data_IF_984850407377
#
_entry.id   IF_984850407377
#
_cell.length_a   1.000
_cell.length_b   1.000
_cell.length_c   1.000
_cell.angle_alpha   90.00
_cell.angle_beta   90.00
_cell.angle_gamma   90.00
#
_symmetry.space_group_name_H-M   'P 1'
#
loop_
_entity.id
_entity.type
_entity.pdbx_description
1 polymer ?
#
# COMPACT_ATOMS: atom_id res chain seq x y z
N UNK A 1 -21.46 -16.73 -6.89
CA UNK A 1 -20.14 -16.72 -6.60
C UNK A 1 -19.86 -16.01 -5.32
N UNK A 2 -19.36 -17.40 -4.42
CA UNK A 2 -18.70 -16.95 -3.25
C UNK A 2 -17.83 -15.96 -3.30
N UNK A 3 -17.74 -15.56 -2.23
CA UNK A 3 -16.93 -14.36 -2.23
C UNK A 3 -15.20 -14.81 -1.84
N UNK A 4 -14.32 -14.33 -2.54
CA UNK A 4 -13.16 -14.74 -1.87
C UNK A 4 -12.87 -13.98 -0.62
N UNK A 5 -13.03 -14.44 0.30
CA UNK A 5 -12.43 -13.62 2.08
C UNK A 5 -11.08 -13.57 2.06
N UNK A 6 -10.80 -12.38 1.63
CA UNK A 6 -9.49 -11.49 1.72
C UNK A 6 -8.34 -12.54 2.73
N UNK A 7 -7.23 -12.46 2.26
CA UNK A 7 -6.25 -14.09 2.80
C UNK A 7 -5.82 -12.72 4.42
N UNK A 8 -6.53 -13.60 5.41
CA UNK A 8 -5.09 -13.16 6.59
C UNK A 8 -5.11 -11.26 6.55
N UNK A 9 -6.00 -10.80 6.85
CA UNK A 9 -5.52 -9.26 6.99
C UNK A 9 -5.62 -9.04 8.37
N UNK A 10 -6.40 -9.49 8.85
CA UNK A 10 -5.95 -9.79 10.65
C UNK A 10 -4.38 -9.96 11.13
N UNK A 11 -3.27 -9.91 10.48
CA UNK A 11 -2.20 -10.03 10.94
C UNK A 11 -1.18 -8.58 10.29
N UNK A 12 -1.79 -8.14 9.47
CA UNK A 12 -1.93 -7.20 8.93
C UNK A 12 -2.26 -6.03 9.78
N UNK A 13 -3.39 -5.70 9.57
CA UNK A 13 -3.79 -4.87 10.82
C UNK A 13 -3.36 -4.92 11.86
N UNK A 14 -2.94 -5.86 12.61
CA UNK A 14 -1.82 -5.75 13.73
C UNK A 14 -0.42 -5.00 13.61
N UNK A 15 0.36 -5.25 12.32
CA UNK A 15 1.49 -4.62 12.53
C UNK A 15 1.06 -3.31 12.09
N UNK A 16 0.19 -3.06 11.14
CA UNK A 16 -0.22 -1.79 11.40
C UNK A 16 -0.90 -1.09 11.88
N UNK A 17 -1.56 -1.37 13.49
CA UNK A 17 -1.27 -0.57 14.23
C UNK A 17 -0.79 -0.12 15.45
N UNK A 18 0.91 -0.95 15.57
CA UNK A 18 1.90 -0.36 16.10
C UNK A 18 2.75 1.09 15.24
N UNK A 19 2.39 0.80 13.42
CA UNK A 19 3.19 1.77 13.08
C UNK A 19 2.66 3.11 13.10
N UNK A 20 3.69 3.92 13.26
CA UNK A 20 3.18 5.64 13.53
C UNK A 20 3.01 6.15 11.95
N UNK A 21 2.09 6.37 11.20
CA UNK A 21 1.76 6.66 10.29
C UNK A 21 2.06 8.24 10.13
N UNK A 22 2.94 8.92 9.30
CA UNK A 22 2.99 10.81 8.76
C UNK A 22 1.76 10.88 7.81
N UNK A 23 0.78 11.48 8.34
CA UNK A 23 -0.86 11.33 7.66
C UNK A 23 -0.15 13.09 6.98
N UNK A 24 -0.73 13.34 5.62
CA UNK A 24 -0.80 14.73 5.15
C UNK A 24 -2.33 15.07 5.34
N UNK A 25 -2.47 16.53 5.17
CA UNK A 25 -3.53 17.23 5.53
C UNK A 25 -4.88 16.56 4.47
N UNK A 26 -5.99 16.60 5.57
CA UNK A 26 -6.84 15.70 5.10
C UNK A 26 -7.00 14.02 4.97
N UNK A 27 -5.76 13.72 5.01
CA UNK A 27 -6.21 12.24 5.69
C UNK A 27 -6.76 11.06 6.78
N UNK A 28 -7.13 9.93 6.02
CA UNK A 28 -7.42 9.52 7.50
C UNK A 28 -6.70 8.28 7.75
N UNK A 29 -6.59 8.00 8.83
CA UNK A 29 -5.78 6.87 9.30
C UNK A 29 -6.06 5.50 8.96
N UNK A 30 -7.45 5.11 8.93
CA UNK A 30 -8.64 4.62 8.66
C UNK A 30 -8.50 4.29 7.03
N UNK A 31 -8.26 5.22 6.09
CA UNK A 31 -8.24 4.79 5.06
C UNK A 31 -6.93 4.62 4.64
N UNK A 32 -6.08 4.84 5.24
CA UNK A 32 -4.26 4.54 5.11
C UNK A 32 -4.13 3.03 5.26
N UNK A 33 -4.36 2.58 6.36
CA UNK A 33 -4.60 1.70 7.14
C UNK A 33 -4.79 0.31 6.31
N UNK A 34 -6.42 0.79 5.68
CA UNK A 34 -6.99 0.03 4.59
C UNK A 34 -6.59 -0.29 3.28
N UNK A 35 -6.17 1.10 2.83
CA UNK A 35 -5.08 1.03 1.43
C UNK A 35 -3.69 -0.18 1.58
N UNK A 36 -3.21 0.27 2.88
CA UNK A 36 -1.79 -0.67 3.06
C UNK A 36 -2.17 -1.92 3.55
N UNK A 37 -3.30 -2.16 4.06
CA UNK A 37 -3.57 -3.95 4.57
C UNK A 37 -3.74 -4.47 3.31
N UNK A 38 -4.76 -3.56 2.41
CA UNK A 38 -4.74 -4.22 1.12
C UNK A 38 -3.91 -4.14 0.09
N UNK A 39 -3.20 -3.71 -0.28
CA UNK A 39 -1.72 -3.88 -0.87
C UNK A 39 -1.10 -5.19 -0.57
N UNK A 40 -1.10 -4.61 0.50
CA UNK A 40 -0.24 -6.24 1.74
C UNK A 40 -0.58 -7.29 1.24
N UNK A 41 -2.12 -7.42 1.40
CA UNK A 41 -2.56 -8.65 1.11
C UNK A 41 -2.65 -8.91 -0.25
N UNK A 42 -3.03 -7.95 -1.46
CA UNK A 42 -2.71 -8.49 -2.77
C UNK A 42 -1.30 -9.10 -3.22
N UNK A 43 -0.06 -8.30 -2.52
CA UNK A 43 1.25 -8.97 -3.00
C UNK A 43 1.33 -10.12 -2.38
N UNK A 44 0.89 -10.17 -1.11
CA UNK A 44 0.75 -12.11 -0.49
C UNK A 44 -0.08 -13.14 -1.33
N UNK A 45 -0.72 -12.10 -1.87
CA UNK A 45 -2.09 -13.65 -2.95
C UNK A 45 -0.98 -13.46 -4.14
N UNK A 46 -0.56 -12.60 -4.67
CA UNK A 46 -0.11 -12.13 -6.08
C UNK A 46 1.70 -13.60 -5.99
N UNK A 47 1.94 -13.52 -4.97
CA UNK A 47 2.95 -14.49 -4.49
C UNK A 47 3.07 -16.01 -3.66
N UNK A 48 1.83 -16.33 -3.47
CA UNK A 48 0.88 -17.61 -3.34
C UNK A 48 0.87 -17.69 -1.84
N UNK A 49 1.32 -17.02 -0.94
CA UNK A 49 1.10 -16.81 0.47
C UNK A 49 0.93 -16.47 1.50
N UNK A 50 0.41 -16.58 2.59
CA UNK A 50 0.30 -15.45 3.94
C UNK A 50 0.71 -14.12 3.78
N UNK A 51 -0.13 -12.94 4.03
CA UNK A 51 0.74 -11.49 4.46
C UNK A 51 1.76 -12.04 5.26
N UNK A 52 3.19 -10.92 5.45
CA UNK A 52 4.21 -10.67 6.36
C UNK A 52 4.53 -9.17 6.39
N UNK A 53 5.28 -9.07 7.21
CA UNK A 53 6.10 -8.05 7.29
C UNK A 53 6.56 -7.06 6.23
N UNK A 54 7.79 -8.43 5.34
CA UNK A 54 7.48 -7.77 4.08
C UNK A 54 6.61 -7.26 2.63
N UNK A 55 5.42 -7.66 3.10
CA UNK A 55 4.53 -7.12 2.39
C UNK A 55 3.98 -5.60 2.89
N UNK A 56 3.81 -5.38 4.11
CA UNK A 56 3.30 -4.20 4.99
C UNK A 56 4.70 -2.98 4.04
N UNK A 57 6.18 -3.53 4.16
CA UNK A 57 6.96 -2.60 3.65
C UNK A 57 6.72 -2.28 2.29
N UNK A 58 6.67 -3.14 1.41
CA UNK A 58 6.58 -2.88 0.37
C UNK A 58 5.25 -2.09 -0.02
N UNK A 59 4.00 -2.03 0.48
CA UNK A 59 2.74 -1.23 0.88
C UNK A 59 2.85 -0.30 1.24
N UNK A 60 3.70 -0.16 2.67
CA UNK A 60 4.28 1.35 2.75
C UNK A 60 5.73 2.29 1.68
N UNK A 61 6.02 1.34 1.48
CA UNK A 61 7.33 1.88 0.06
C UNK A 61 6.16 2.37 -1.01
N UNK A 62 5.28 1.93 -1.74
CA UNK A 62 4.31 2.07 -2.62
C UNK A 62 3.29 3.85 -2.67
N UNK A 63 3.33 3.67 -1.03
CA UNK A 63 1.92 4.67 -0.29
C UNK A 63 3.07 5.50 -0.04
N UNK A 64 4.31 5.71 0.32
CA UNK A 64 5.28 6.79 1.27
C UNK A 64 5.26 6.81 2.40
N UNK A 65 4.84 5.67 2.79
CA UNK A 65 4.91 6.05 4.30
C UNK A 65 6.44 4.98 4.91
N UNK A 66 7.37 4.63 4.01
CA UNK A 66 8.32 4.09 4.26
C UNK A 66 9.60 5.36 4.50
N UNK A 67 10.22 5.40 5.65
CA UNK A 67 11.18 6.09 6.22
C UNK A 67 12.52 6.17 5.31
N UNK A 68 12.68 4.65 5.64
CA UNK A 68 13.64 4.68 4.32
C UNK A 68 14.09 5.76 3.01
N UNK A 69 12.84 6.04 2.38
CA UNK A 69 13.22 6.61 1.74
C UNK A 69 13.55 7.97 1.45
N UNK A 70 13.87 8.70 0.07
CA UNK A 70 14.46 9.92 0.02
C UNK A 70 12.95 11.08 0.61
N UNK A 71 13.60 12.44 1.34
CA UNK A 71 12.32 12.98 1.71
C UNK A 71 11.78 13.44 0.60
N UNK A 72 12.28 14.23 -0.58
CA UNK A 72 11.66 14.49 -1.46
C UNK A 72 10.48 13.55 -2.13
N UNK A 73 10.47 12.47 -2.84
CA UNK A 73 9.84 11.27 -3.17
C UNK A 73 8.68 11.19 -1.97
N UNK A 74 9.19 10.99 -0.34
CA UNK A 74 7.51 11.16 0.27
C UNK A 74 6.88 11.93 0.61
N UNK A 75 7.58 13.15 0.37
CA UNK A 75 7.01 14.52 0.08
C UNK A 75 5.87 14.25 -1.00
N UNK A 76 6.47 14.28 -2.47
CA UNK A 76 5.51 14.10 -3.59
C UNK A 76 4.53 12.80 -3.74
N UNK A 77 4.70 11.81 -3.21
CA UNK A 77 3.74 10.61 -2.77
C UNK A 77 2.74 11.04 -1.45
N UNK A 78 3.09 11.72 -0.56
CA UNK A 78 2.18 12.39 0.54
C UNK A 78 1.01 13.51 -0.60
N UNK A 79 1.94 14.29 -1.42
CA UNK A 79 0.79 14.97 -1.83
C UNK A 79 -0.03 14.17 -3.18
N UNK A 80 -0.15 12.99 -3.28
CA UNK A 80 -0.57 12.31 -4.18
C UNK A 80 -1.81 11.58 -3.29
N UNK A 81 -1.47 10.66 -2.65
CA UNK A 81 -1.90 9.75 -1.09
C UNK A 81 -3.63 10.12 -1.54
N UNK A 82 -3.62 11.15 -0.58
CA UNK A 82 -4.85 11.79 -0.39
C UNK A 82 -5.99 11.59 -1.61
N UNK A 83 -5.45 11.31 -3.09
CA UNK A 83 -6.25 11.14 -4.08
C UNK A 83 -6.84 9.83 -4.47
N UNK A 84 -5.54 9.00 -3.98
CA UNK A 84 -5.70 7.48 -3.81
C UNK A 84 -6.44 6.63 -3.11
N UNK A 85 -6.19 7.23 -1.70
CA UNK A 85 -6.83 6.28 -0.30
C UNK A 85 -7.85 7.26 0.10
N UNK A 86 -8.25 8.59 0.10
CA UNK A 86 -9.68 8.73 0.47
C UNK A 86 -11.15 8.19 0.22
N UNK A 87 -11.31 7.86 1.40
CA UNK A 87 -12.48 6.73 1.53
C UNK A 87 -12.43 5.61 1.03
N UNK A 88 -11.78 5.00 1.21
CA UNK A 88 -11.19 3.67 0.28
C UNK A 88 -11.57 2.72 1.88
N UNK A 89 -11.86 3.05 2.93
CA UNK A 89 -11.75 2.19 4.20
C UNK A 89 -13.96 2.03 4.07
N UNK A 90 -14.75 2.76 3.67
CA UNK A 90 -16.09 2.75 3.16
C UNK A 90 -16.27 2.81 1.86
N UNK A 91 -15.30 2.74 0.96
CA UNK A 91 -15.86 2.31 -0.82
C UNK A 91 -14.96 1.14 -0.94
N UNK A 92 -15.31 0.12 -1.19
CA UNK A 92 -14.68 -1.03 -1.70
C UNK A 92 -14.53 -1.30 -3.43
N UNK A 93 -14.91 -0.26 -4.19
CA UNK A 93 -14.96 -0.19 -5.51
C UNK A 93 -13.50 1.00 -5.47
N UNK A 94 -13.83 1.73 -4.76
CA UNK A 94 -12.57 2.57 -4.89
C UNK A 94 -10.83 2.22 -4.33
N UNK A 95 -11.09 1.22 -3.20
CA UNK A 95 -10.47 -0.11 -2.76
C UNK A 95 -9.87 -1.04 -3.86
N UNK A 96 -10.46 -1.67 -4.53
CA UNK A 96 -10.18 -2.39 -5.88
C UNK A 96 -9.22 -1.53 -6.89
N UNK A 97 -9.94 -0.19 -7.04
CA UNK A 97 -9.35 0.52 -8.21
C UNK A 97 -7.52 1.08 -7.86
N UNK A 98 -7.37 1.06 -6.50
CA UNK A 98 -6.49 1.17 -5.86
C UNK A 98 -5.50 0.06 -6.20
N UNK A 99 -6.36 -1.15 -5.65
CA UNK A 99 -5.23 -2.66 -5.38
C UNK A 99 -4.71 -2.60 -7.27
N UNK A 100 -5.98 -2.70 -8.28
CA UNK A 100 -5.61 -2.99 -9.38
C UNK A 100 -5.33 -1.82 -10.06
N UNK A 101 -4.54 -0.61 -9.83
CA UNK A 101 -3.47 0.22 -10.18
C UNK A 101 -2.07 -0.21 -10.03
N UNK A 102 -2.05 -0.99 -9.61
CA UNK A 102 -0.76 -1.51 -9.06
C UNK A 102 0.02 -2.55 -9.96
N UNK A 103 1.09 -2.38 -11.07
CA UNK A 103 1.29 -4.19 -11.71
C UNK A 103 1.17 -5.02 -10.72
N UNK A 104 0.46 -6.14 -11.25
CA UNK A 104 1.27 -7.64 -10.49
C UNK A 104 2.53 -7.83 -11.15
N UNK A 105 3.44 -7.20 -11.48
CA UNK A 105 5.20 -7.60 -11.70
C UNK A 105 5.28 -6.77 -10.88
N UNK A 106 4.87 -5.49 -10.48
CA UNK A 106 5.80 -4.44 -9.31
C UNK A 106 5.22 -5.22 -7.88
N UNK A 107 3.96 -5.91 -7.81
CA UNK A 107 3.47 -6.41 -6.70
C UNK A 107 4.73 -7.80 -6.10
N UNK A 108 5.33 -8.76 -7.33
CA UNK A 108 6.04 -9.32 -6.91
C UNK A 108 7.68 -9.55 -6.65
N UNK A 109 8.02 -7.77 -6.81
CA UNK A 109 9.22 -7.43 -6.87
C UNK A 109 9.62 -7.38 -5.40
N UNK A 110 10.89 -7.43 -4.79
CA UNK A 110 11.50 -7.20 -3.54
C UNK A 110 11.19 -6.06 -3.38
N UNK A 111 11.16 -5.33 -1.81
CA UNK A 111 11.38 -4.20 -1.10
C UNK A 111 12.31 -2.88 -1.88
N UNK A 112 13.41 -3.90 -1.62
CA UNK A 112 14.66 -2.89 -2.10
C UNK A 112 14.57 -2.70 -3.59
N UNK A 113 13.96 -3.72 -4.43
CA UNK A 113 13.74 -3.25 -5.88
C UNK A 113 12.74 -1.85 -5.98
N UNK A 114 12.15 -2.17 -5.31
CA UNK A 114 10.44 -1.29 -5.07
C UNK A 114 10.92 0.04 -4.90
N UNK A 115 11.53 -0.26 -4.05
CA UNK A 115 12.25 1.31 -3.10
C UNK A 115 13.10 2.03 -4.64
N UNK A 116 14.09 1.10 -4.77
CA UNK A 116 15.08 1.53 -6.10
C UNK A 116 14.57 2.06 -7.66
N UNK A 117 12.99 1.64 -7.60
CA UNK A 117 12.60 1.67 -8.80
C UNK A 117 11.76 3.36 -8.98
N UNK A 118 11.32 3.18 -7.57
CA UNK A 118 10.71 4.60 -7.16
C UNK A 118 11.69 5.62 -7.08
N UNK A 119 12.74 5.47 -6.49
CA UNK A 119 13.93 6.27 -6.24
C UNK A 119 14.67 6.57 -7.88
N UNK A 120 14.61 5.79 -8.81
CA UNK A 120 14.52 6.09 -10.68
C UNK A 120 13.27 6.70 -10.88
N UNK A 121 12.54 7.85 -10.35
CA UNK A 121 11.45 8.00 -10.97
C UNK A 121 9.97 7.61 -10.94
N UNK A 122 10.20 6.09 -11.28
CA UNK A 122 8.83 5.57 -11.75
C UNK A 122 7.61 5.82 -10.92
N UNK A 123 6.87 5.78 -12.01
CA UNK A 123 5.33 5.53 -11.13
C UNK A 123 4.79 4.39 -10.96
N UNK A 124 4.60 3.68 -10.00
CA UNK A 124 3.74 2.37 -9.76
C UNK A 124 2.82 2.01 -9.12
N UNK A 125 1.92 3.72 -9.26
CA UNK A 125 0.39 3.26 -9.03
C UNK A 125 0.29 4.39 -10.12
N UNK A 126 -0.98 3.53 -11.38
CA UNK A 126 -1.51 3.91 -12.17
C UNK A 126 -2.90 5.07 -11.95
N UNK A 127 -3.64 5.70 -11.15
CA UNK A 127 -4.22 6.42 -10.61
C UNK A 127 -3.93 7.92 -10.66
#
# INVERSE_FOLDING_TARGET
MFGTPGPDTGYVLKLLREEELELAPGESRADAVMALASLAGARASAVGRAPTGEDVRVAMTLLGFDDSMASHIREGLAERRPHWVANVAHDSKKLYELVGAVDVAVLRTSPQEVAAMMAGGDNLIAL
#
